data_IF_004213674979
#
_entry.id   IF_004213674979
#
_cell.length_a   1.000
_cell.length_b   1.000
_cell.length_c   1.000
_cell.angle_alpha   90.00
_cell.angle_beta   90.00
_cell.angle_gamma   90.00
#
_symmetry.space_group_name_H-M   'P 1'
#
loop_
_entity.id
_entity.type
_entity.pdbx_description
1 polymer ?
#
# COMPACT_ATOMS: atom_id res chain seq x y z
N UNK A 1 15.07 7.79 -9.30
CA UNK A 1 15.44 7.32 -8.45
C UNK A 1 17.00 6.78 -8.57
N UNK A 2 18.17 6.16 -7.42
CA UNK A 2 19.36 6.26 -8.07
C UNK A 2 19.00 4.73 -7.33
N UNK A 3 19.99 3.87 -8.09
CA UNK A 3 19.94 2.30 -7.54
C UNK A 3 20.42 2.19 -6.36
N UNK A 4 21.12 2.43 -5.74
CA UNK A 4 21.24 2.41 -3.96
C UNK A 4 20.26 2.98 -3.40
N UNK A 5 19.58 3.97 -3.72
CA UNK A 5 18.71 4.39 -2.90
C UNK A 5 17.61 3.58 -2.75
N UNK A 6 17.30 2.67 -3.95
CA UNK A 6 16.11 1.69 -4.08
C UNK A 6 16.31 0.82 -3.09
N UNK A 7 17.57 0.16 -3.11
CA UNK A 7 17.62 -0.94 -2.14
C UNK A 7 17.49 -0.50 -0.45
N UNK A 8 18.36 0.95 -0.29
CA UNK A 8 18.12 1.22 1.15
C UNK A 8 16.53 1.09 1.42
N UNK A 9 15.72 1.64 0.56
CA UNK A 9 14.16 1.96 1.40
C UNK A 9 13.74 0.87 0.88
N UNK A 10 13.80 -0.48 0.36
CA UNK A 10 13.37 -1.74 0.18
C UNK A 10 14.51 -2.49 1.40
N UNK A 11 15.24 -1.86 2.11
CA UNK A 11 15.79 -3.33 2.99
C UNK A 11 16.70 -4.21 2.90
N UNK A 12 17.60 -3.42 1.38
CA UNK A 12 18.27 -4.76 0.89
C UNK A 12 19.93 -3.93 1.25
N UNK A 13 20.61 -4.74 0.89
CA UNK A 13 21.88 -4.73 0.81
C UNK A 13 22.62 -3.74 -0.45
N UNK A 14 23.57 -3.25 -0.70
CA UNK A 14 23.18 -2.86 -1.80
C UNK A 14 23.90 -3.85 -3.04
N UNK A 15 23.58 -3.93 -3.85
CA UNK A 15 24.19 -5.38 -4.78
C UNK A 15 22.58 -6.64 -4.63
N UNK A 16 22.02 -6.43 -3.52
CA UNK A 16 21.48 -7.52 -3.10
C UNK A 16 20.26 -8.05 -3.99
N UNK A 17 19.78 -6.72 -4.58
CA UNK A 17 18.40 -6.21 -5.31
C UNK A 17 18.74 -7.05 -6.95
N UNK A 18 19.80 -6.69 -7.28
CA UNK A 18 19.87 -7.35 -8.62
C UNK A 18 20.38 -8.93 -8.23
N UNK A 19 21.00 -9.50 -7.33
CA UNK A 19 21.02 -10.95 -6.77
C UNK A 19 19.93 -11.25 -6.91
N UNK A 20 18.65 -10.74 -6.01
CA UNK A 20 17.55 -11.56 -5.68
C UNK A 20 17.09 -11.62 -7.02
N UNK A 21 16.97 -10.36 -7.85
CA UNK A 21 15.96 -10.41 -9.05
C UNK A 21 16.65 -12.00 -10.07
N UNK A 22 17.59 -11.72 -9.60
CA UNK A 22 18.73 -12.94 -10.97
C UNK A 22 18.04 -14.08 -10.50
N UNK A 23 17.99 -14.46 -9.03
CA UNK A 23 17.61 -15.79 -8.55
C UNK A 23 16.40 -16.00 -8.32
N UNK A 24 15.17 -14.76 -8.51
CA UNK A 24 13.78 -14.83 -8.68
C UNK A 24 13.95 -15.74 -10.20
N UNK A 25 14.71 -15.03 -10.88
CA UNK A 25 14.34 -15.24 -12.56
C UNK A 25 14.69 -16.39 -13.13
N UNK A 26 15.90 -17.20 -12.32
CA UNK A 26 17.05 -18.39 -12.93
C UNK A 26 15.78 -19.35 -11.28
N UNK A 27 15.23 -19.04 -10.73
CA UNK A 27 14.00 -19.89 -9.66
C UNK A 27 15.12 -20.31 -8.69
N UNK A 28 15.99 -19.73 -8.46
CA UNK A 28 17.29 -20.12 -7.30
C UNK A 28 16.62 -18.92 -6.14
N UNK A 29 15.48 -18.88 -6.05
CA UNK A 29 14.93 -18.11 -4.91
C UNK A 29 15.34 -18.63 -3.58
N UNK A 30 16.23 -17.98 -2.99
CA UNK A 30 16.86 -18.40 -1.50
C UNK A 30 15.94 -19.02 -0.93
N UNK A 31 16.16 -20.54 0.26
CA UNK A 31 15.10 -20.47 0.95
C UNK A 31 15.12 -19.73 2.37
N UNK A 32 13.73 -19.74 2.91
CA UNK A 32 13.88 -18.76 4.04
C UNK A 32 13.18 -16.93 3.90
N UNK A 33 13.04 -16.44 2.23
CA UNK A 33 12.48 -15.50 2.34
C UNK A 33 11.05 -16.06 1.93
N UNK A 34 10.34 -15.55 2.64
CA UNK A 34 8.55 -15.51 2.39
C UNK A 34 8.34 -14.73 1.33
N UNK A 35 8.43 -15.23 -0.16
CA UNK A 35 7.02 -14.76 -0.83
C UNK A 35 6.27 -14.05 -0.50
N UNK A 36 6.16 -12.81 -0.11
CA UNK A 36 4.38 -12.36 -0.09
C UNK A 36 3.71 -12.68 -1.79
N UNK A 37 3.45 -13.38 -2.05
CA UNK A 37 2.13 -13.66 -3.03
C UNK A 37 1.50 -12.76 -3.03
N UNK A 38 1.50 -11.55 -3.81
CA UNK A 38 0.02 -10.88 -3.95
C UNK A 38 0.62 -9.42 -4.05
N UNK A 39 -1.08 -8.60 -3.86
CA UNK A 39 -1.16 -7.05 -3.64
C UNK A 39 -0.14 -6.94 -2.00
N UNK A 40 0.86 -6.01 -2.25
CA UNK A 40 1.81 -5.34 -0.62
C UNK A 40 0.32 -5.38 -0.07
N UNK A 41 0.33 -5.47 1.66
CA UNK A 41 -1.11 -5.05 2.21
C UNK A 41 -1.04 -3.35 2.26
N UNK A 42 -2.29 -2.87 2.72
CA UNK A 42 -2.41 -1.51 3.41
C UNK A 42 -1.89 -1.20 4.49
N UNK A 43 -2.19 -2.09 5.26
CA UNK A 43 -1.22 -2.15 7.10
C UNK A 43 -0.73 -3.30 7.16
N UNK A 44 -0.09 -3.53 7.86
CA UNK A 44 0.80 -4.25 9.11
C UNK A 44 -0.17 -5.20 10.06
N UNK A 45 -1.27 -4.65 10.02
CA UNK A 45 -2.36 -5.40 10.89
C UNK A 45 -3.64 -6.29 10.15
N UNK A 46 -4.59 -6.94 10.67
CA UNK A 46 -5.46 -7.71 9.87
C UNK A 46 -6.58 -6.87 9.25
N UNK A 47 -6.69 -6.19 8.33
CA UNK A 47 -7.85 -5.37 8.27
C UNK A 47 -9.32 -5.93 7.89
N UNK A 48 -10.55 -5.27 8.22
CA UNK A 48 -12.00 -4.76 8.63
C UNK A 48 -12.50 -4.24 7.22
N UNK A 49 -13.52 -4.86 6.49
CA UNK A 49 -14.30 -4.09 5.98
C UNK A 49 -15.70 -3.15 6.25
N UNK A 50 -15.40 -1.79 6.27
CA UNK A 50 -16.24 -0.43 6.91
C UNK A 50 -17.20 -0.32 5.67
N UNK A 51 -18.66 -0.66 5.72
CA UNK A 51 -19.42 -0.44 3.96
C UNK A 51 -20.73 0.44 4.74
N UNK A 52 -21.73 0.87 3.93
CA UNK A 52 -22.29 2.20 4.17
C UNK A 52 -23.24 2.46 3.23
N UNK A 53 -24.27 2.33 2.96
CA UNK A 53 -25.31 3.11 1.62
C UNK A 53 -25.25 4.75 1.85
N UNK A 54 -24.86 5.54 0.78
CA UNK A 54 -25.14 7.16 0.69
C UNK A 54 -26.03 7.14 -0.60
N UNK A 55 -26.54 8.60 -0.39
CA UNK A 55 -26.94 8.43 -1.83
C UNK A 55 -26.03 9.09 -3.13
N UNK A 56 -26.51 8.87 -4.42
CA UNK A 56 -25.27 9.46 -5.00
C UNK A 56 -25.06 10.27 -4.89
N UNK A 57 -25.56 11.86 -4.56
CA UNK A 57 -25.00 12.97 -4.93
C UNK A 57 -24.17 13.15 -3.56
N UNK A 58 -24.21 12.42 -2.44
CA UNK A 58 -23.27 12.34 -1.62
C UNK A 58 -21.87 11.91 -1.99
N UNK A 59 -21.98 10.63 -2.16
CA UNK A 59 -20.65 9.69 -2.78
C UNK A 59 -20.20 10.56 -4.10
N UNK A 60 -21.01 11.27 -4.93
CA UNK A 60 -20.24 11.95 -5.98
C UNK A 60 -19.72 13.37 -5.50
N UNK A 61 -20.08 13.85 -4.42
CA UNK A 61 -19.26 15.21 -3.22
C UNK A 61 -18.63 14.73 -2.74
N UNK A 62 -18.22 13.39 -2.70
CA UNK A 62 -16.96 12.72 -1.36
C UNK A 62 -15.97 12.49 -2.45
N UNK A 63 -16.13 12.34 -3.58
CA UNK A 63 -15.62 12.13 -4.86
C UNK A 63 -14.36 12.92 -5.19
N UNK A 64 -15.53 14.16 -5.56
CA UNK A 64 -14.82 15.52 -5.52
C UNK A 64 -13.87 15.98 -4.73
N UNK A 65 -14.37 16.33 -3.74
CA UNK A 65 -13.42 16.20 -2.24
C UNK A 65 -12.01 15.44 -2.38
N UNK A 66 -11.96 13.93 -2.64
CA UNK A 66 -11.04 13.34 -2.64
C UNK A 66 -10.34 13.38 -3.38
N UNK A 67 -10.32 13.61 -5.08
CA UNK A 67 -9.72 14.68 -5.73
C UNK A 67 -9.65 15.81 -5.59
N UNK A 68 -9.73 16.50 -5.40
CA UNK A 68 -9.31 18.12 -4.49
C UNK A 68 -8.17 17.71 -3.56
N UNK A 69 -7.99 16.84 -3.31
CA UNK A 69 -6.52 16.68 -1.95
C UNK A 69 -5.93 15.38 -2.49
N UNK A 70 -6.10 15.23 -4.41
CA UNK A 70 -5.14 13.78 -4.62
C UNK A 70 -5.30 12.65 -4.11
N UNK A 71 -5.99 12.34 -3.64
CA UNK A 71 -6.64 11.32 -2.87
C UNK A 71 -7.56 10.06 -3.93
N UNK A 72 -7.32 8.94 -3.82
CA UNK A 72 -8.66 8.27 -4.40
C UNK A 72 -10.14 8.14 -3.21
N UNK A 73 -10.73 7.82 -3.55
CA UNK A 73 -12.17 7.36 -2.72
C UNK A 73 -11.86 6.70 -1.20
N UNK A 74 -11.08 5.59 -1.53
CA UNK A 74 -10.38 4.55 -0.19
C UNK A 74 -9.53 5.15 0.38
N UNK A 75 -8.65 6.15 0.00
CA UNK A 75 -7.65 6.78 0.95
C UNK A 75 -8.49 7.84 1.63
N UNK A 76 -9.21 8.80 1.20
CA UNK A 76 -10.41 9.35 2.23
C UNK A 76 -11.20 8.89 2.83
N UNK A 77 -11.49 7.84 2.41
CA UNK A 77 -12.53 6.98 3.56
C UNK A 77 -11.56 6.79 4.58
N UNK A 78 -10.27 6.15 4.44
CA UNK A 78 -9.56 5.78 5.54
C UNK A 78 -9.25 6.75 6.58
N UNK A 79 -8.86 7.58 5.99
CA UNK A 79 -8.30 9.25 6.16
C UNK A 79 -9.36 9.33 7.71
N UNK A 80 -10.69 9.55 6.90
CA UNK A 80 -11.53 10.08 7.77
C UNK A 80 -12.05 9.27 8.80
N UNK A 81 -12.09 7.77 8.65
CA UNK A 81 -12.56 6.56 9.26
C UNK A 81 -11.44 7.04 10.62
N UNK A 82 -10.32 7.24 10.58
CA UNK A 82 -8.88 7.15 11.50
C UNK A 82 -9.18 8.65 11.78
N UNK A 83 -9.37 9.93 11.33
CA UNK A 83 -9.44 11.09 12.55
C UNK A 83 -10.57 10.67 13.32
N UNK A 84 -11.82 9.94 12.85
CA UNK A 84 -12.79 9.98 13.51
C UNK A 84 -12.91 9.00 14.93
N UNK A 85 -11.98 7.86 14.35
CA UNK A 85 -11.69 7.21 15.15
C UNK A 85 -11.16 7.03 16.77
N UNK A 86 -9.84 8.02 16.28
CA UNK A 86 -8.72 8.89 17.07
C UNK A 86 -9.01 10.00 18.23
N UNK A 87 -10.17 10.62 17.76
CA UNK A 87 -10.64 11.68 17.72
C UNK A 87 -11.57 11.29 19.23
N UNK A 88 -11.11 11.96 20.68
CA UNK A 88 -11.82 12.20 21.60
C UNK A 88 -13.47 13.39 21.84
#
# INVERSE_FOLDING_TARGET
MDRKTMEELMGFAPGELEETARAYESGEWPAGRTVRLGRPPIADEPTKIVSGRVPESIADAFDRKAQQHGQTRAERLRELITIDALSA
#
